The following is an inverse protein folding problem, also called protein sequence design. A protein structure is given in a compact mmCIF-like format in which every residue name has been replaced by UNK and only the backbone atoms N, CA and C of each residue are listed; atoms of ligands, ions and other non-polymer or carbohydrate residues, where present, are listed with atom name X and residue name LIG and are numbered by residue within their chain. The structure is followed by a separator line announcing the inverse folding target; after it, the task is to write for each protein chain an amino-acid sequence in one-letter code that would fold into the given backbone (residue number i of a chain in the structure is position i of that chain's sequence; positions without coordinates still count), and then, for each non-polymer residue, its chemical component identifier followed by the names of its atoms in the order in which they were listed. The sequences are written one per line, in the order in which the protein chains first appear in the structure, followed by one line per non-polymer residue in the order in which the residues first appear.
data_IF_915799145253
#
_entry.id   IF_915799145253
#
_cell.length_a   1.000
_cell.length_b   1.000
_cell.length_c   1.000
_cell.angle_alpha   90.00
_cell.angle_beta   90.00
_cell.angle_gamma   90.00
#
_symmetry.space_group_name_H-M   'P 1'
#
loop_
_entity.id
_entity.type
_entity.pdbx_description
1 polymer ?
#
# COMPACT_ATOMS: atom_id res chain seq x y z
N UNK A 1 -2.57 10.56 14.31
CA UNK A 1 -3.04 10.09 13.23
C UNK A 1 -1.52 10.18 12.09
N UNK A 2 -1.32 8.75 11.83
CA UNK A 2 0.04 8.99 10.95
C UNK A 2 -0.47 9.13 9.42
N UNK A 3 -0.31 9.69 8.64
CA UNK A 3 -0.56 9.74 6.91
C UNK A 3 0.86 9.37 6.04
N UNK A 4 0.51 8.63 5.40
CA UNK A 4 1.00 8.09 4.45
C UNK A 4 1.11 8.80 3.01
N UNK A 5 2.32 9.53 2.42
CA UNK A 5 2.08 10.44 1.37
C UNK A 5 2.90 9.19 -0.05
N UNK A 6 2.20 8.83 -0.79
CA UNK A 6 2.56 7.65 -1.73
C UNK A 6 3.04 8.24 -2.73
N UNK A 7 3.44 9.84 -3.09
CA UNK A 7 4.40 10.93 -3.80
C UNK A 7 5.71 10.75 -3.45
N UNK A 8 6.19 10.66 -1.81
CA UNK A 8 7.23 10.55 -1.51
C UNK A 8 7.82 9.14 -1.49
N UNK A 9 6.94 8.06 -1.00
CA UNK A 9 7.69 6.93 -0.83
C UNK A 9 7.43 5.64 -1.54
N UNK A 10 8.08 4.93 -1.51
CA UNK A 10 7.52 3.29 -2.42
C UNK A 10 6.06 2.61 -1.80
N UNK A 11 5.39 1.89 -2.52
CA UNK A 11 4.01 0.86 -2.45
C UNK A 11 5.04 0.02 -0.88
N UNK A 12 6.12 -0.48 -1.18
CA UNK A 12 7.14 -1.75 -0.55
C UNK A 12 7.22 -0.79 1.29
N UNK A 13 7.75 0.26 1.16
CA UNK A 13 8.07 1.09 2.21
C UNK A 13 6.84 1.87 2.78
N UNK A 14 5.78 2.23 2.07
CA UNK A 14 4.40 2.38 2.53
C UNK A 14 3.83 1.29 3.55
N UNK A 15 3.88 0.41 2.99
CA UNK A 15 3.04 -1.41 3.56
C UNK A 15 4.06 -1.77 4.76
N UNK A 16 5.30 -1.24 4.84
CA UNK A 16 6.28 -1.84 5.84
C UNK A 16 6.02 -0.47 7.30
N UNK A 17 5.76 0.62 6.89
CA UNK A 17 5.10 1.41 7.96
C UNK A 17 4.03 1.14 8.37
N UNK A 18 3.01 0.49 7.38
CA UNK A 18 1.57 0.53 8.16
C UNK A 18 1.62 -0.98 8.65
N UNK A 19 2.52 -1.92 8.49
CA UNK A 19 2.49 -3.16 9.85
C UNK A 19 3.21 -2.50 10.91
N UNK A 20 3.90 -1.63 11.37
CA UNK A 20 4.50 -1.16 12.67
C UNK A 20 3.17 -0.79 13.32
N UNK A 21 2.90 -1.65 13.74
CA UNK A 21 2.04 -1.99 14.65
C UNK A 21 0.51 -2.93 14.59
N UNK A 22 0.85 -3.64 13.76
CA UNK A 22 -0.27 -4.74 13.59
C UNK A 22 0.65 -5.82 13.80
N UNK A 23 -0.53 -6.89 13.90
CA UNK A 23 0.13 -8.34 13.90
C UNK A 23 0.96 -8.68 12.96
N UNK A 24 0.89 -8.52 11.35
CA UNK A 24 1.43 -8.85 10.64
C UNK A 24 2.90 -8.61 10.12
N UNK A 25 4.06 -9.17 10.45
CA UNK A 25 5.03 -9.16 10.57
C UNK A 25 6.25 -9.49 9.20
N UNK A 26 5.91 -9.94 8.41
CA UNK A 26 5.92 -10.54 7.16
C UNK A 26 4.64 -9.96 6.05
N UNK A 27 5.56 -9.28 4.78
CA UNK A 27 5.43 -9.78 3.46
C UNK A 27 3.96 -10.75 3.09
N UNK A 28 4.84 -11.63 3.42
CA UNK A 28 3.76 -13.42 2.83
C UNK A 28 2.87 -13.37 3.65
N UNK A 29 2.32 -13.24 4.91
CA UNK A 29 1.21 -12.81 5.24
C UNK A 29 0.33 -12.03 4.36
N UNK A 30 0.31 -10.97 4.39
CA UNK A 30 -0.28 -10.35 3.93
C UNK A 30 -0.49 -10.73 2.00
N UNK A 31 0.44 -11.61 1.51
CA UNK A 31 0.43 -12.05 0.57
C UNK A 31 -0.67 -13.04 0.44
N UNK A 32 -0.60 -14.27 1.68
CA UNK A 32 -1.69 -15.18 2.14
C UNK A 32 -3.16 -14.42 2.48
N UNK A 33 -3.37 -13.82 2.82
CA UNK A 33 -4.93 -13.08 3.23
C UNK A 33 -5.40 -12.47 1.66
N UNK A 34 -4.31 -11.65 0.78
CA UNK A 34 -4.60 -11.39 -0.39
C UNK A 34 -5.32 -12.64 -1.57
N UNK A 35 -4.67 -13.56 -1.41
CA UNK A 35 -4.89 -15.02 -1.77
C UNK A 35 -3.59 -14.95 -3.01
N UNK A 36 -2.71 -13.54 -3.04
CA UNK A 36 -1.79 -13.81 -4.32
C UNK A 36 -0.59 -14.58 -3.73
N UNK A 37 0.18 -15.15 -4.70
CA UNK A 37 1.67 -15.84 -4.76
C UNK A 37 2.86 -14.98 -3.72
N UNK A 38 3.02 -15.50 -3.29
CA UNK A 38 4.13 -14.70 -2.17
C UNK A 38 5.51 -13.85 -3.39
N UNK A 39 5.89 -14.64 -4.58
CA UNK A 39 6.66 -14.23 -5.37
C UNK A 39 5.91 -13.00 -6.45
N UNK A 40 4.93 -13.10 -6.85
CA UNK A 40 3.44 -12.20 -7.31
C UNK A 40 3.70 -11.20 -6.83
N UNK A 41 3.71 -11.52 -5.39
CA UNK A 41 3.27 -9.73 -4.18
C UNK A 41 4.95 -9.26 -4.08
N UNK A 42 5.55 -10.24 -3.66
CA UNK A 42 6.91 -9.71 -3.96
C UNK A 42 7.37 -8.64 -5.43
N UNK A 43 7.19 -9.26 -6.41
CA UNK A 43 7.58 -8.43 -7.64
C UNK A 43 6.90 -7.22 -7.68
N UNK A 44 5.21 -6.96 -7.39
CA UNK A 44 4.66 -6.32 -7.33
C UNK A 44 4.70 -4.85 -6.15
N UNK A 45 5.65 -5.32 -5.15
CA UNK A 45 5.97 -4.45 -4.18
C UNK A 45 7.30 -3.35 -5.01
N UNK A 46 8.29 -5.05 -5.73
CA UNK A 46 9.31 -4.39 -5.96
C UNK A 46 9.42 -3.83 -7.23
N UNK A 47 8.43 -3.58 -7.90
CA UNK A 47 8.16 -2.54 -9.42
C UNK A 47 7.27 -1.91 -8.76
N UNK A 48 6.62 -1.59 -7.54
CA UNK A 48 5.86 -0.65 -7.52
C UNK A 48 4.60 -0.58 -7.88
N UNK A 49 4.01 -1.50 -8.63
CA UNK A 49 2.89 -1.97 -9.77
C UNK A 49 1.82 -2.76 -8.88
N UNK A 50 1.54 -2.60 -7.47
CA UNK A 50 0.70 -3.25 -7.22
C UNK A 50 -1.01 -2.09 -7.27
N UNK A 51 -1.15 -3.09 -7.83
CA UNK A 51 -3.10 -2.83 -7.99
C UNK A 51 -4.03 -1.82 -7.05
N UNK A 52 -4.46 -0.73 -7.58
CA UNK A 52 -5.27 -0.24 -6.69
C UNK A 52 -5.78 -1.08 -5.75
N UNK A 53 -6.48 -1.67 -6.19
CA UNK A 53 -8.19 -2.40 -5.66
C UNK A 53 -7.24 -3.49 -4.76
N UNK A 54 -5.66 -3.84 -4.54
CA UNK A 54 -5.17 -4.60 -3.75
C UNK A 54 -4.46 -4.27 -2.69
N UNK A 55 -4.12 -2.79 -3.01
CA UNK A 55 -3.86 -1.67 -2.42
C UNK A 55 -4.74 -1.99 -1.11
N UNK A 56 -5.82 -1.47 -1.78
CA UNK A 56 -6.96 -0.86 -0.77
C UNK A 56 -7.35 -1.76 0.04
N UNK A 57 -7.33 -3.35 -0.28
CA UNK A 57 -7.42 -4.50 0.54
C UNK A 57 -6.19 -4.20 1.83
N UNK A 58 -4.97 -4.11 1.33
CA UNK A 58 -3.93 -3.91 2.28
C UNK A 58 -4.32 -2.84 3.27
N UNK A 59 -4.76 -2.05 3.02
CA UNK A 59 -4.70 -0.83 3.64
C UNK A 59 -5.81 -1.13 4.71
N UNK A 60 -7.06 -1.83 4.55
CA UNK A 60 -8.24 -2.34 5.41
C UNK A 60 -7.95 -3.25 6.08
N UNK A 61 -6.82 -4.18 5.81
CA UNK A 61 -6.19 -5.36 6.48
C UNK A 61 -5.38 -5.02 7.27
N UNK A 62 -4.82 -3.74 7.25
CA UNK A 62 -3.81 -2.94 8.46
C UNK A 62 -4.41 -1.86 9.05
N UNK A 63 -6.03 -1.45 9.03
CA UNK A 63 -6.31 -0.90 9.66
C UNK A 63 -6.25 0.86 9.32
N UNK A 64 -5.77 0.70 8.04
CA UNK A 64 -5.98 1.85 7.31
C UNK A 64 -7.34 2.78 6.45
N UNK A 65 -7.23 3.70 6.55
CA UNK A 65 -8.47 4.05 5.03
C UNK A 65 -7.08 4.76 4.31
N UNK A 66 -7.83 4.49 2.81
CA UNK A 66 -6.76 4.72 1.80
C UNK A 66 -7.81 6.47 1.11
N UNK A 67 -6.97 7.02 1.11
CA UNK A 67 -7.77 8.48 0.28
C UNK A 67 -7.02 9.14 -0.41
N UNK A 68 -8.09 9.36 -2.06
CA UNK A 68 -7.53 9.48 -3.04
C UNK A 68 -7.94 11.28 -3.40
N UNK A 69 -6.74 11.84 -3.50
CA UNK A 69 -6.96 13.45 -3.82
C UNK A 69 -6.71 13.59 -5.25
N UNK A 70 -8.01 14.22 -5.45
CA UNK A 70 -7.88 14.83 -7.09
C UNK A 70 -6.87 15.63 -7.34
N UNK A 71 -5.48 16.09 -8.06
CA UNK A 71 -4.78 17.13 -7.91
C UNK A 71 -5.66 18.04 -8.76
N UNK A 72 -5.98 19.08 -8.16
CA UNK A 72 -6.77 19.91 -9.20
C UNK A 72 -5.11 20.58 -10.28
N UNK A 73 -5.33 20.75 -11.00
CA UNK A 73 -4.63 21.34 -12.00
C UNK A 73 -4.88 22.68 -11.82
N UNK A 74 -3.33 23.13 -10.77
CA UNK A 74 -3.31 24.65 -11.04
C UNK A 74 -3.57 25.25 -12.36
N UNK A 75 -5.01 25.77 -12.42
CA UNK A 75 -6.02 25.99 -13.78
C UNK A 75 -4.54 27.56 -13.68
N UNK A 76 -3.85 27.51 -14.65
CA UNK A 76 -2.79 28.28 -14.92
C UNK A 76 -3.66 29.24 -15.96
N UNK A 77 -4.15 30.20 -15.07
CA UNK A 77 -4.66 31.37 -16.12
C UNK A 77 -3.78 32.44 -16.44
#
# INVERSE_FOLDING_TARGET
MRIIDLNEISIKSAIRLMMEGTSYKQFQEIAKELKIPRSTFQSQLDNNSLRVRDLVKVADLLGYQLKLDKKEDEVRE
#
